data_IF_211156056128
#
_entry.id   IF_211156056128
#
_cell.length_a   1.000
_cell.length_b   1.000
_cell.length_c   1.000
_cell.angle_alpha   90.00
_cell.angle_beta   90.00
_cell.angle_gamma   90.00
#
_symmetry.space_group_name_H-M   'P 1'
#
loop_
_entity.id
_entity.type
_entity.pdbx_description
1 polymer ?
#
# COMPACT_ATOMS: atom_id res chain seq x y z
N UNK A 1 8.70 6.90 5.77
CA UNK A 1 8.89 5.87 6.09
C UNK A 1 9.22 4.61 5.01
N UNK A 2 8.91 3.86 4.32
CA UNK A 2 9.97 3.43 3.39
C UNK A 2 11.35 3.29 3.37
N UNK A 3 11.40 4.38 2.69
CA UNK A 3 13.01 4.92 2.86
C UNK A 3 13.68 4.85 3.95
N UNK A 4 13.20 4.99 5.06
CA UNK A 4 13.82 4.56 6.12
C UNK A 4 14.14 3.12 6.22
N UNK A 5 13.07 2.67 5.92
CA UNK A 5 13.23 1.14 6.83
C UNK A 5 14.33 0.25 5.07
N UNK A 6 14.13 1.01 3.81
CA UNK A 6 15.23 0.52 2.68
C UNK A 6 16.33 0.82 3.62
N UNK A 7 16.78 2.16 4.00
CA UNK A 7 17.93 2.46 4.72
C UNK A 7 18.57 2.21 5.66
N UNK A 8 17.58 1.39 6.56
CA UNK A 8 17.88 0.78 7.75
C UNK A 8 18.74 -0.62 7.46
N UNK A 9 18.16 -1.29 6.82
CA UNK A 9 17.94 -2.44 6.48
C UNK A 9 18.40 -3.11 4.87
N UNK A 10 18.23 -2.26 3.90
CA UNK A 10 18.37 -2.93 2.41
C UNK A 10 19.46 -2.50 2.00
N UNK A 11 19.92 -3.79 0.93
CA UNK A 11 21.76 -3.01 0.37
C UNK A 11 21.73 -1.84 -0.16
N UNK A 12 22.68 -1.41 -0.30
CA UNK A 12 23.30 0.04 -1.47
C UNK A 12 22.66 -0.35 -3.07
N UNK A 13 22.18 0.85 -3.21
CA UNK A 13 21.96 0.58 -4.73
C UNK A 13 23.40 0.91 -5.46
N UNK A 14 24.18 0.22 -6.27
CA UNK A 14 25.22 0.96 -7.23
C UNK A 14 24.24 0.92 -8.13
N UNK A 15 24.85 2.61 -8.66
CA UNK A 15 24.15 2.72 -10.18
C UNK A 15 25.42 3.24 -10.63
N UNK A 16 25.15 3.29 -12.01
CA UNK A 16 26.20 3.12 -13.41
C UNK A 16 26.53 4.73 -13.26
N UNK A 17 27.41 5.34 -13.05
CA UNK A 17 27.66 7.07 -13.23
C UNK A 17 27.61 7.54 -14.96
N UNK A 18 27.11 7.15 -15.64
CA UNK A 18 26.93 7.25 -16.81
C UNK A 18 25.30 7.73 -16.91
N UNK A 19 24.33 7.27 -16.14
CA UNK A 19 23.40 7.28 -16.02
C UNK A 19 22.06 8.41 -15.24
N UNK A 20 21.26 9.00 -15.44
CA UNK A 20 20.83 10.42 -15.31
C UNK A 20 20.32 9.96 -13.64
N UNK A 21 20.28 8.82 -12.99
CA UNK A 21 20.19 8.17 -12.07
C UNK A 21 20.88 8.45 -10.85
N UNK A 22 22.41 9.10 -11.46
CA UNK A 22 23.11 10.22 -10.35
C UNK A 22 22.62 11.24 -9.82
N UNK A 23 22.30 12.03 -10.63
CA UNK A 23 21.27 13.06 -9.95
C UNK A 23 20.14 13.22 -8.75
N UNK A 24 19.13 11.35 -9.43
CA UNK A 24 18.31 10.93 -8.91
C UNK A 24 18.80 11.13 -7.08
N UNK A 25 20.01 10.64 -7.15
CA UNK A 25 20.56 10.07 -5.48
C UNK A 25 20.89 11.28 -5.42
N UNK A 26 21.69 11.94 -5.80
CA UNK A 26 22.21 13.57 -5.06
C UNK A 26 21.35 14.12 -4.50
N UNK A 27 19.73 14.02 -5.29
CA UNK A 27 18.54 14.66 -4.79
C UNK A 27 17.73 14.23 -3.59
N UNK A 28 17.93 12.55 -3.88
CA UNK A 28 17.20 12.02 -3.18
C UNK A 28 18.00 10.84 -2.81
N UNK A 29 19.28 10.62 -1.75
CA UNK A 29 20.09 9.99 -1.62
C UNK A 29 19.49 8.64 -0.30
N UNK A 30 18.03 8.85 0.03
CA UNK A 30 17.39 7.89 0.75
C UNK A 30 16.74 6.95 -0.51
N UNK A 31 16.50 7.16 -1.44
CA UNK A 31 16.27 6.00 -2.95
C UNK A 31 17.74 5.29 -3.42
N UNK A 32 18.70 5.68 -2.78
CA UNK A 32 19.89 4.53 -3.05
C UNK A 32 20.12 3.34 -2.01
N UNK A 33 19.07 2.59 -1.94
CA UNK A 33 19.10 1.64 -0.78
C UNK A 33 18.06 1.06 -1.53
N UNK A 34 17.81 -0.56 -1.80
CA UNK A 34 16.73 -1.73 -1.93
C UNK A 34 16.15 -1.55 -0.89
N UNK A 35 14.53 -2.40 -1.27
CA UNK A 35 13.82 -2.76 -0.67
C UNK A 35 14.52 -4.11 0.64
N UNK A 36 13.91 -4.17 1.79
CA UNK A 36 14.81 -5.16 2.84
C UNK A 36 14.13 -6.41 2.18
N UNK A 37 15.31 -7.33 2.08
CA UNK A 37 14.72 -8.87 2.06
C UNK A 37 14.17 -9.32 3.11
N UNK A 38 13.31 -10.57 3.28
CA UNK A 38 12.37 -11.17 3.97
C UNK A 38 13.49 -11.82 5.32
N UNK A 39 14.79 -12.14 4.76
CA UNK A 39 15.75 -12.67 5.66
C UNK A 39 16.82 -11.54 5.91
N UNK A 40 16.97 -10.48 5.91
CA UNK A 40 17.87 -9.17 6.37
C UNK A 40 16.18 -8.73 7.45
N UNK A 41 15.50 -9.11 7.73
CA UNK A 41 14.06 -8.42 8.65
C UNK A 41 14.37 -9.71 9.84
N UNK A 42 14.30 -10.57 9.21
CA UNK A 42 14.19 -11.79 10.29
C UNK A 42 15.66 -11.97 10.95
N UNK A 43 16.86 -11.52 10.22
CA UNK A 43 17.56 -11.88 10.74
C UNK A 43 17.91 -10.25 12.72
N UNK A 44 17.09 -9.32 12.32
CA UNK A 44 17.09 -8.26 13.18
C UNK A 44 15.60 -8.35 13.66
N UNK A 45 14.78 -9.58 14.26
CA UNK A 45 13.76 -9.52 14.47
C UNK A 45 13.63 -9.43 15.53
N UNK A 46 14.81 -9.81 16.71
CA UNK A 46 14.55 -9.56 18.34
C UNK A 46 14.10 -7.96 18.45
N UNK A 47 14.96 -6.81 17.43
CA UNK A 47 14.89 -5.55 18.14
C UNK A 47 14.47 -4.86 16.77
N UNK A 48 13.66 -5.41 16.18
CA UNK A 48 12.92 -4.63 14.81
C UNK A 48 11.91 -3.98 15.18
N UNK A 49 11.56 -3.98 15.82
CA UNK A 49 10.19 -3.00 16.77
C UNK A 49 10.30 -1.97 17.60
N UNK A 50 11.33 -2.35 18.65
CA UNK A 50 12.44 -1.25 19.27
C UNK A 50 13.09 -0.09 18.39
N UNK A 51 13.49 -0.69 16.99
CA UNK A 51 14.29 0.35 16.05
C UNK A 51 13.79 1.16 15.55
N UNK A 52 12.67 0.84 14.78
CA UNK A 52 11.02 1.28 14.02
C UNK A 52 10.57 2.26 15.25
N UNK A 53 10.09 2.21 16.01
CA UNK A 53 9.74 2.69 16.96
C UNK A 53 10.49 3.85 17.45
N UNK A 54 11.88 4.17 17.70
CA UNK A 54 12.77 5.26 17.30
C UNK A 54 12.42 6.09 16.01
N UNK A 55 12.50 4.98 15.34
CA UNK A 55 12.44 5.67 13.71
C UNK A 55 11.27 6.52 13.54
N UNK A 56 10.19 6.55 14.12
CA UNK A 56 8.69 7.30 14.59
C UNK A 56 8.12 6.39 13.38
N UNK A 57 8.02 5.28 13.24
CA UNK A 57 6.90 4.11 12.88
C UNK A 57 5.50 4.24 13.13
N UNK A 58 5.66 4.51 14.54
CA UNK A 58 4.20 4.48 15.51
C UNK A 58 3.92 3.36 15.70
N UNK A 59 2.55 3.09 15.78
CA UNK A 59 1.85 2.06 16.10
C UNK A 59 2.18 0.66 14.89
N UNK A 60 2.48 1.25 13.50
CA UNK A 60 2.71 0.13 12.28
C UNK A 60 4.24 -0.69 12.57
N UNK A 61 5.18 0.33 13.37
CA UNK A 61 6.31 -0.78 13.60
C UNK A 61 6.20 -2.01 14.95
N UNK A 62 4.94 -2.69 15.29
CA UNK A 62 4.65 -3.62 15.68
C UNK A 62 3.76 -4.21 14.52
N UNK A 63 3.16 -3.59 14.04
CA UNK A 63 2.65 -4.29 12.63
C UNK A 63 3.59 -4.82 11.58
N UNK A 64 4.81 -4.38 11.55
CA UNK A 64 5.47 -4.91 10.81
C UNK A 64 7.02 -5.59 10.94
N UNK A 65 6.92 -5.85 12.53
CA UNK A 65 7.52 -6.61 13.24
C UNK A 65 7.03 -8.10 13.34
N UNK A 66 5.58 -8.14 13.73
CA UNK A 66 5.05 -9.19 13.68
C UNK A 66 4.87 -9.78 12.43
N UNK A 67 4.26 -9.20 11.31
CA UNK A 67 4.41 -9.58 9.83
C UNK A 67 5.62 -10.49 9.62
N UNK A 68 6.75 -10.01 9.69
CA UNK A 68 8.37 -10.00 9.13
C UNK A 68 7.84 -11.96 10.16
N UNK A 69 7.98 -11.44 11.37
CA UNK A 69 7.99 -12.84 12.28
C UNK A 69 6.84 -14.40 11.67
N UNK A 70 5.72 -13.75 11.30
CA UNK A 70 4.78 -14.60 10.30
C UNK A 70 5.15 -14.75 9.67
N UNK A 71 5.49 -13.72 8.55
CA UNK A 71 6.10 -14.41 7.15
C UNK A 71 7.30 -15.54 7.08
N UNK A 72 8.19 -15.33 8.26
CA UNK A 72 9.48 -16.05 8.70
C UNK A 72 8.97 -17.69 9.07
N UNK A 73 7.78 -18.16 9.62
CA UNK A 73 7.50 -19.00 9.50
C UNK A 73 6.49 -19.76 8.29
N UNK A 74 6.38 -19.25 7.32
CA UNK A 74 6.39 -19.70 6.29
C UNK A 74 7.36 -20.40 5.01
N UNK A 75 6.92 -21.40 3.88
CA UNK A 75 7.70 -21.62 3.08
C UNK A 75 8.53 -20.14 1.97
N UNK A 76 9.67 -19.81 1.80
CA UNK A 76 10.04 -19.25 0.63
C UNK A 76 9.55 -18.61 -0.07
N UNK A 77 9.26 -19.58 -0.65
CA UNK A 77 8.06 -19.60 -1.82
C UNK A 77 6.44 -19.78 -1.77
N UNK A 78 6.37 -19.29 -0.40
CA UNK A 78 4.61 -19.57 -0.30
C UNK A 78 3.40 -18.52 -0.85
N UNK A 79 4.35 -17.20 -1.84
CA UNK A 79 3.33 -16.57 -2.95
C UNK A 79 3.26 -17.27 -3.44
N UNK A 80 4.21 -17.76 -4.66
CA UNK A 80 3.78 -18.78 -6.03
C UNK A 80 2.32 -19.36 -5.60
N UNK A 81 2.22 -20.11 -4.25
CA UNK A 81 0.87 -20.76 -4.22
C UNK A 81 0.02 -20.02 -3.82
N UNK A 82 0.10 -18.65 -3.47
CA UNK A 82 -1.04 -18.46 -2.95
C UNK A 82 -1.55 -17.54 -4.16
N UNK A 83 -0.70 -17.42 -5.00
CA UNK A 83 -1.19 -16.81 -6.42
C UNK A 83 -2.03 -17.69 -7.35
N UNK A 84 -1.79 -18.81 -6.85
CA UNK A 84 -2.62 -20.26 -7.53
C UNK A 84 -4.42 -19.89 -6.82
N UNK A 85 -4.39 -19.69 -5.86
CA UNK A 85 -5.32 -19.39 -5.16
C UNK A 85 -6.61 -18.13 -5.52
N UNK A 86 -8.01 -19.14 -5.24
CA UNK A 86 -8.89 -18.14 -5.53
C UNK A 86 -8.76 -16.51 -4.76
N UNK A 87 -9.39 -15.58 -5.16
CA UNK A 87 -9.25 -14.38 -4.85
C UNK A 87 -9.70 -14.23 -2.72
N UNK A 88 -10.59 -14.82 -3.04
CA UNK A 88 -11.24 -14.97 -1.49
C UNK A 88 -10.58 -15.56 -0.47
N UNK A 89 -9.18 -16.45 -0.79
CA UNK A 89 -8.64 -17.50 -0.66
C UNK A 89 -7.50 -16.52 -0.34
N UNK A 90 -6.68 -15.56 -1.30
CA UNK A 90 -5.91 -14.84 -1.43
C UNK A 90 -6.36 -13.60 -0.13
N UNK A 91 -7.23 -13.29 -0.06
CA UNK A 91 -7.97 -12.36 0.75
C UNK A 91 -7.94 -12.78 2.21
N UNK A 92 -7.89 -13.82 2.46
CA UNK A 92 -8.10 -14.91 3.69
C UNK A 92 -6.79 -14.86 4.37
N UNK A 93 -6.06 -15.15 3.21
CA UNK A 93 -4.54 -15.32 4.20
C UNK A 93 -4.09 -13.56 3.79
N UNK A 94 -4.06 -13.01 3.00
CA UNK A 94 -3.64 -11.34 3.26
C UNK A 94 -3.94 -11.59 4.72
N UNK A 95 -5.52 -11.35 5.13
CA UNK A 95 -6.25 -10.93 6.19
C UNK A 95 -5.60 -11.38 7.85
N UNK A 96 -4.90 -12.48 7.78
CA UNK A 96 -4.16 -13.27 8.53
C UNK A 96 -2.77 -12.32 9.35
N UNK A 97 -2.50 -11.52 8.56
CA UNK A 97 -1.16 -10.93 8.96
C UNK A 97 -2.09 -9.72 10.00
N UNK A 98 -0.93 -9.49 10.75
CA UNK A 98 -1.07 -8.72 11.95
C UNK A 98 -1.33 -7.53 11.38
N UNK A 99 -1.85 -6.27 11.23
CA UNK A 99 -1.93 -4.70 10.97
C UNK A 99 -2.35 -5.04 9.37
N UNK A 100 -2.78 -6.26 8.61
CA UNK A 100 -3.56 -5.94 7.61
C UNK A 100 -4.61 -6.17 7.67
N UNK A 101 -5.46 -4.56 7.08
CA UNK A 101 -7.39 -4.71 7.52
C UNK A 101 -7.44 -4.94 5.83
N UNK A 102 -9.15 -5.10 5.81
CA UNK A 102 -9.47 -5.56 4.41
C UNK A 102 -8.94 -4.37 3.15
N UNK A 103 -8.84 -3.27 3.50
CA UNK A 103 -7.94 -1.83 2.34
C UNK A 103 -6.48 -3.07 1.72
N UNK A 104 -5.98 -2.69 3.02
CA UNK A 104 -4.48 -3.41 2.81
C UNK A 104 -4.34 -4.51 1.82
N UNK A 105 -4.97 -5.43 2.44
CA UNK A 105 -5.27 -6.58 1.63
C UNK A 105 -6.06 -6.68 0.07
N UNK A 106 -6.62 -5.85 0.16
CA UNK A 106 -7.35 -5.54 -1.10
C UNK A 106 -5.98 -4.72 -2.35
N UNK A 107 -5.21 -3.80 -2.15
CA UNK A 107 -4.01 -3.07 -2.36
C UNK A 107 -3.37 -4.53 -2.78
N UNK A 108 -2.71 -5.39 -1.63
CA UNK A 108 -1.55 -6.32 -2.05
C UNK A 108 -2.02 -7.12 -3.03
N UNK A 109 -3.25 -7.37 -2.98
CA UNK A 109 -4.28 -8.61 -3.78
C UNK A 109 -3.68 -8.15 -5.38
N UNK A 110 -4.21 -6.70 -5.53
CA UNK A 110 -4.03 -5.67 -6.90
C UNK A 110 -2.93 -5.84 -7.63
N UNK A 111 -2.49 -4.95 -6.87
CA UNK A 111 -0.58 -4.26 -6.79
C UNK A 111 0.68 -5.73 -6.90
N UNK A 112 -0.06 -6.84 -6.38
CA UNK A 112 1.23 -8.07 -6.34
C UNK A 112 1.16 -9.03 -6.56
N UNK A 113 -0.54 -9.51 -6.35
CA UNK A 113 -1.09 -11.14 -6.37
C UNK A 113 -1.63 -11.06 -8.20
N UNK A 114 -1.80 -10.39 -9.23
CA UNK A 114 -2.53 -9.94 -9.86
C UNK A 114 -3.85 -10.41 -9.94
N UNK A 115 -4.53 -9.92 -8.93
CA UNK A 115 -5.88 -10.10 -8.72
C UNK A 115 -6.37 -8.17 -9.13
N UNK A 116 -6.67 -8.34 -10.54
CA UNK A 116 -7.22 -7.30 -11.43
C UNK A 116 -8.35 -7.01 -10.49
N UNK A 117 -9.29 -7.81 -10.03
CA UNK A 117 -10.43 -7.06 -9.73
C UNK A 117 -10.81 -7.01 -8.44
N UNK A 118 -9.87 -6.94 -7.39
CA UNK A 118 -9.65 -6.47 -6.07
C UNK A 118 -9.72 -4.78 -6.27
N UNK A 119 -10.10 -4.22 -5.37
CA UNK A 119 -10.92 -2.89 -5.06
C UNK A 119 -10.27 -2.36 -3.86
N UNK A 120 -9.17 -1.92 -3.64
CA UNK A 120 -9.37 -0.77 -2.27
C UNK A 120 -9.96 0.09 -2.28
N UNK A 121 -10.67 0.04 -1.22
CA UNK A 121 -12.22 0.91 -0.50
C UNK A 121 -11.56 1.91 0.44
N UNK A 122 -10.59 3.32 0.15
CA UNK A 122 -10.26 3.63 1.29
C UNK A 122 -11.39 5.47 1.44
N UNK A 123 -10.92 6.45 2.25
CA UNK A 123 -11.65 7.46 2.49
C UNK A 123 -11.99 8.43 1.01
N UNK A 124 -10.57 8.06 0.57
CA UNK A 124 -10.93 8.77 -0.63
C UNK A 124 -11.79 8.06 -1.80
N UNK A 125 -11.62 7.05 -1.98
CA UNK A 125 -12.50 6.40 -2.77
C UNK A 125 -13.75 6.13 -2.36
N UNK A 126 -14.03 6.22 -0.82
CA UNK A 126 -15.43 6.54 -0.52
C UNK A 126 -15.82 8.06 -1.33
N UNK A 127 -15.49 8.90 -0.94
CA UNK A 127 -16.00 10.16 -1.03
C UNK A 127 -15.90 10.35 -3.04
N UNK A 128 -15.10 9.87 -3.85
CA UNK A 128 -15.58 9.39 -5.06
C UNK A 128 -16.60 9.31 -5.27
N UNK A 129 -16.58 7.94 -4.53
CA UNK A 129 -17.89 7.16 -5.06
C UNK A 129 -19.39 7.66 -4.60
N UNK A 130 -19.49 8.79 -3.48
CA UNK A 130 -20.62 9.31 -2.96
C UNK A 130 -20.64 10.03 -3.95
N UNK A 131 -19.71 10.72 -4.61
CA UNK A 131 -20.19 12.19 -5.44
C UNK A 131 -20.30 11.70 -6.97
N UNK A 132 -19.94 10.63 -7.22
CA UNK A 132 -20.44 10.24 -8.74
C UNK A 132 -21.27 9.02 -8.89
N UNK A 133 -20.98 8.38 -8.00
CA UNK A 133 -22.11 6.81 -8.00
C UNK A 133 -22.97 6.11 -7.31
N UNK A 134 -23.00 7.45 -5.78
CA UNK A 134 -24.08 6.84 -4.95
C UNK A 134 -24.33 8.07 -3.93
N UNK A 135 -24.87 9.23 -4.78
CA UNK A 135 -24.68 10.25 -3.42
C UNK A 135 -25.74 9.99 -2.28
N UNK A 136 -26.76 8.74 -2.82
CA UNK A 136 -27.52 8.53 -1.37
C UNK A 136 -26.67 8.40 -0.03
N UNK A 137 -24.93 7.82 -0.14
CA UNK A 137 -24.37 7.32 0.84
C UNK A 137 -23.72 8.84 1.41
N UNK A 138 -24.16 10.30 0.89
CA UNK A 138 -24.00 11.31 1.41
C UNK A 138 -23.23 11.68 2.90
N UNK A 139 -24.02 10.93 3.81
CA UNK A 139 -24.00 11.26 5.18
C UNK A 139 -23.68 9.63 6.09
N UNK A 140 -22.96 9.09 5.10
CA UNK A 140 -22.46 7.65 5.55
C UNK A 140 -21.28 7.85 5.79
N UNK A 141 -21.02 6.61 6.66
CA UNK A 141 -19.56 6.26 7.22
C UNK A 141 -19.47 4.95 6.52
N UNK A 142 -17.39 5.51 6.13
CA UNK A 142 -17.15 3.97 6.08
C UNK A 142 -17.01 3.12 6.67
N UNK A 143 -17.93 1.72 6.72
CA UNK A 143 -17.72 0.75 7.66
C UNK A 143 -17.32 -0.41 6.85
N UNK A 144 -16.93 -1.60 7.26
CA UNK A 144 -16.42 -2.67 7.08
C UNK A 144 -17.38 -3.46 5.82
N UNK A 145 -18.63 -3.60 6.50
CA UNK A 145 -20.03 -3.61 5.83
C UNK A 145 -20.35 -3.00 4.02
N UNK A 146 -20.11 -1.94 4.24
CA UNK A 146 -20.12 -0.72 3.40
C UNK A 146 -19.06 -1.15 2.71
N UNK A 147 -18.06 -1.42 2.82
CA UNK A 147 -16.66 -1.21 2.19
C UNK A 147 -17.14 -2.81 1.24
N UNK A 148 -17.06 -3.54 1.70
CA UNK A 148 -17.72 -4.64 1.18
C UNK A 148 -18.54 -4.85 0.26
N UNK A 149 -20.01 -3.78 0.21
CA UNK A 149 -20.66 -4.02 -0.79
C UNK A 149 -20.48 -2.96 -1.86
N UNK A 150 -19.03 -1.43 -1.44
CA UNK A 150 -18.50 -1.19 -2.62
C UNK A 150 -17.72 -1.78 -3.58
N UNK A 151 -16.80 -2.54 -2.30
CA UNK A 151 -16.14 -3.83 -3.72
C UNK A 151 -17.13 -4.56 -4.66
N UNK A 152 -17.95 -4.77 -4.05
CA UNK A 152 -18.80 -5.43 -4.99
C UNK A 152 -19.21 -4.73 -6.64
N UNK A 153 -19.90 -3.60 -5.85
CA UNK A 153 -20.06 -2.24 -7.03
C UNK A 153 -19.66 -2.60 -7.97
N UNK A 154 -18.07 -2.15 -7.78
CA UNK A 154 -16.90 -1.63 -8.54
C UNK A 154 -16.68 -2.87 -9.31
N UNK A 155 -16.75 -4.44 -8.60
CA UNK A 155 -16.40 -5.21 -9.66
C UNK A 155 -18.02 -5.69 -10.41
N UNK A 156 -19.35 -5.52 -10.52
CA UNK A 156 -20.09 -5.42 -10.87
C UNK A 156 -19.85 -4.27 -11.86
N UNK A 157 -19.41 -3.35 -11.41
CA UNK A 157 -19.76 -2.14 -12.62
C UNK A 157 -18.37 -2.05 -13.68
N UNK A 158 -17.23 -2.82 -13.37
CA UNK A 158 -16.14 -2.52 -13.98
C UNK A 158 -15.52 -3.66 -14.48
N UNK A 159 -16.17 -4.68 -14.08
CA UNK A 159 -15.57 -6.16 -14.13
C UNK A 159 -14.19 -6.74 -13.44
N UNK A 160 -13.46 -7.80 -14.76
CA UNK A 160 -12.28 -7.71 -14.41
C UNK A 160 -11.27 -6.80 -14.29
N UNK A 161 -11.06 -5.29 -14.53
CA UNK A 161 -10.42 -5.11 -14.36
C UNK A 161 -11.05 -3.51 -13.06
N UNK A 162 -11.82 -3.94 -12.19
CA UNK A 162 -11.88 -2.96 -11.36
C UNK A 162 -11.01 -2.12 -10.64
N UNK A 163 -9.84 -2.85 -9.70
CA UNK A 163 -9.04 -2.42 -9.17
C UNK A 163 -8.07 -0.92 -9.91
N UNK A 164 -8.13 -1.71 -10.98
CA UNK A 164 -7.60 -0.74 -12.40
C UNK A 164 -8.16 0.83 -12.58
N UNK A 165 -9.72 0.35 -12.92
CA UNK A 165 -10.72 1.67 -13.00
C UNK A 165 -10.27 2.26 -11.93
N UNK A 166 -10.48 1.64 -10.38
CA UNK A 166 -10.78 2.65 -9.18
C UNK A 166 -9.35 3.12 -8.86
N UNK A 167 -8.00 2.87 -9.17
CA UNK A 167 -6.91 3.57 -9.72
C UNK A 167 -6.84 4.72 -10.46
N UNK A 168 -7.55 4.82 -11.60
CA UNK A 168 -7.94 5.56 -12.72
C UNK A 168 -8.98 7.00 -12.24
N UNK A 169 -9.69 6.43 -11.05
CA UNK A 169 -10.23 7.46 -10.41
C UNK A 169 -9.93 7.68 -9.38
N UNK A 170 -9.12 7.22 -8.68
CA UNK A 170 -8.24 7.74 -7.34
C UNK A 170 -7.29 9.12 -7.69
N UNK A 171 -6.82 8.53 -8.84
CA UNK A 171 -5.52 9.50 -9.42
C UNK A 171 -6.14 10.62 -10.16
N UNK A 172 -7.48 11.16 -10.62
CA UNK A 172 -7.85 12.35 -10.91
C UNK A 172 -8.64 13.06 -9.62
N UNK A 173 -8.72 12.34 -8.41
CA UNK A 173 -9.12 13.07 -7.19
C UNK A 173 -7.58 13.77 -6.63
N UNK A 174 -6.46 13.35 -6.88
CA UNK A 174 -5.11 13.83 -6.28
C UNK A 174 -4.70 14.78 -7.21
N UNK A 175 -5.41 15.10 -8.30
CA UNK A 175 -4.89 16.54 -8.99
C UNK A 175 -5.83 17.55 -8.37
N UNK A 176 -6.45 17.68 -8.10
CA UNK A 176 -7.22 18.69 -6.98
C UNK A 176 -6.64 18.97 -5.77
N UNK A 177 -5.35 18.04 -5.42
CA UNK A 177 -4.80 18.45 -4.18
C UNK A 177 -3.82 19.29 -4.90
N UNK A 178 -2.67 19.05 -5.72
CA UNK A 178 -1.85 19.68 -6.62
C UNK A 178 -2.03 20.94 -6.97
N UNK A 179 -3.33 21.60 -7.81
CA UNK A 179 -4.18 22.86 -7.62
C UNK A 179 -4.15 23.22 -6.44
N UNK A 180 -4.94 22.45 -5.41
CA UNK A 180 -5.29 23.59 -4.30
C UNK A 180 -3.93 24.13 -3.72
N UNK A 181 -2.84 23.49 -3.35
CA UNK A 181 -1.83 24.25 -2.53
C UNK A 181 -1.17 25.56 -3.69
N UNK A 182 -0.96 25.04 -4.61
CA UNK A 182 -0.60 26.61 -5.52
C UNK A 182 -1.08 27.13 -5.36
N UNK A 183 -2.59 27.52 -5.22
CA UNK A 183 -3.41 28.64 -5.04
C UNK A 183 -3.22 29.37 -3.38
N UNK A 184 -2.71 28.24 -2.26
CA UNK A 184 -2.64 29.07 -1.03
C UNK A 184 -0.92 29.65 -0.60
N UNK A 185 -0.21 29.40 -1.44
CA UNK A 185 0.76 30.25 -1.66
C UNK A 185 0.74 32.04 -2.66
N UNK A 186 -0.20 31.80 -3.07
CA UNK A 186 -0.29 32.91 -3.55
C UNK A 186 -1.34 34.23 -3.18
N UNK A 187 -1.66 33.72 -1.70
CA UNK A 187 -2.42 35.13 -1.03
C UNK A 187 -2.14 35.22 0.26
N UNK A 188 -0.56 35.54 0.53
CA UNK A 188 0.37 36.38 1.27
C UNK A 188 0.65 37.84 0.98
N UNK A 189 0.14 38.44 0.60
CA UNK A 189 0.34 39.96 0.83
C UNK A 189 -0.23 40.75 1.96
#
# INVERSE_FOLDING_TARGET
MVNKLAKLYGDPIIIDPTTNAKDVLDRFPELGYAFPTLTQLIAVQPELNAVLREQMFGYRAASVAETVRQLGQLSPTCFDDVQQLSCDEIRKFLLSFTGVGPKVAECVALMSLGQHQCVPIDRHVFEITKKYFMPSLKDSNLTVVLSRRLMKFYEEKFGAYAGWAQGVLFNQQLEKFIHTTAISENNGV
#
